data_IF_867703757332
#
_entry.id   IF_867703757332
#
_cell.length_a   1.000
_cell.length_b   1.000
_cell.length_c   1.000
_cell.angle_alpha   90.00
_cell.angle_beta   90.00
_cell.angle_gamma   90.00
#
_symmetry.space_group_name_H-M   'P 1'
#
loop_
_entity.id
_entity.type
_entity.pdbx_description
1 polymer ?
#
# COMPACT_ATOMS: atom_id res chain seq x y z
N UNK A 1 -21.48 -19.61 26.41
CA UNK A 1 -21.13 -18.13 26.56
C UNK A 1 -19.67 -18.08 26.08
N UNK A 2 -19.76 -17.37 24.62
CA UNK A 2 -18.37 -16.74 24.57
C UNK A 2 -17.57 -16.00 25.27
N UNK A 3 -16.56 -16.10 25.15
CA UNK A 3 -15.90 -15.64 26.12
C UNK A 3 -15.38 -14.21 26.33
N UNK A 4 -15.80 -12.96 26.83
CA UNK A 4 -15.90 -11.78 26.37
C UNK A 4 -14.57 -11.36 27.18
N UNK A 5 -13.58 -11.54 26.37
CA UNK A 5 -12.25 -11.35 26.67
C UNK A 5 -12.13 -9.76 26.47
N UNK A 6 -12.76 -9.10 27.80
CA UNK A 6 -12.44 -7.84 28.04
C UNK A 6 -11.37 -6.94 27.79
N UNK A 7 -11.43 -5.44 27.29
CA UNK A 7 -10.59 -4.93 26.40
C UNK A 7 -8.48 -4.78 27.49
N UNK A 8 -8.75 -4.95 28.71
CA UNK A 8 -7.80 -5.43 29.73
C UNK A 8 -6.85 -6.14 29.72
N UNK A 9 -7.87 -7.46 28.97
CA UNK A 9 -7.15 -9.10 28.78
C UNK A 9 -6.45 -8.94 27.59
N UNK A 10 -7.23 -8.52 26.57
CA UNK A 10 -6.41 -8.07 25.18
C UNK A 10 -5.35 -7.49 25.13
N UNK A 11 -5.48 -6.23 25.97
CA UNK A 11 -4.17 -5.14 26.40
C UNK A 11 -2.77 -5.68 26.71
N UNK A 12 -2.83 -6.56 27.58
CA UNK A 12 -1.92 -7.32 28.58
C UNK A 12 -1.45 -8.70 27.31
N UNK A 13 -2.26 -9.26 26.75
CA UNK A 13 -1.82 -9.93 25.73
C UNK A 13 -0.71 -9.11 24.54
N UNK A 14 -1.29 -8.17 23.89
CA UNK A 14 -0.56 -6.81 23.13
C UNK A 14 1.00 -7.09 24.01
N UNK A 15 1.07 -6.83 25.41
CA UNK A 15 2.36 -6.22 25.41
C UNK A 15 2.85 -7.03 26.26
N UNK A 16 2.06 -8.22 26.44
CA UNK A 16 3.41 -9.61 27.31
C UNK A 16 4.30 -10.67 26.19
N UNK A 17 3.88 -10.41 24.99
CA UNK A 17 4.39 -10.97 23.45
C UNK A 17 5.14 -10.27 22.67
N UNK A 18 6.56 -10.19 22.68
CA UNK A 18 7.42 -8.99 21.33
C UNK A 18 7.05 -10.31 20.41
N UNK A 19 6.45 -9.30 19.32
CA UNK A 19 5.74 -10.16 17.87
C UNK A 19 4.35 -10.17 18.11
N UNK A 20 3.66 -10.02 19.12
CA UNK A 20 2.21 -10.07 18.80
C UNK A 20 1.35 -8.94 17.92
N UNK A 21 2.09 -7.38 17.87
CA UNK A 21 1.58 -6.70 16.70
C UNK A 21 1.93 -7.60 15.49
N UNK A 22 3.06 -8.27 15.05
CA UNK A 22 2.83 -8.86 13.71
C UNK A 22 1.91 -9.99 13.54
N UNK A 23 1.59 -10.43 14.60
CA UNK A 23 0.43 -11.63 14.81
C UNK A 23 -0.77 -11.28 14.58
N UNK A 24 -1.08 -10.02 14.65
CA UNK A 24 -2.32 -9.29 14.42
C UNK A 24 -2.36 -8.25 13.03
N UNK A 25 -1.37 -8.23 13.04
CA UNK A 25 -1.73 -7.34 11.53
C UNK A 25 -1.85 -8.12 10.45
N UNK A 26 -3.13 -8.63 10.34
CA UNK A 26 -3.36 -9.31 8.93
C UNK A 26 -2.55 -8.86 7.93
N UNK A 27 -2.05 -10.14 7.12
CA UNK A 27 -1.03 -9.36 5.63
C UNK A 27 -1.94 -8.55 4.37
N UNK A 28 -3.04 -8.84 4.48
CA UNK A 28 -4.09 -7.50 3.95
C UNK A 28 -4.13 -6.21 4.60
N UNK A 29 -4.31 -5.94 5.83
CA UNK A 29 -4.22 -4.95 6.72
C UNK A 29 -2.66 -3.81 6.15
N UNK A 30 -1.45 -4.83 6.05
CA UNK A 30 -0.07 -4.62 5.90
C UNK A 30 -0.32 -3.93 4.21
N UNK A 31 -0.69 -4.73 3.74
CA UNK A 31 -0.98 -4.55 2.19
C UNK A 31 -1.56 -3.24 1.58
N UNK A 32 -2.57 -3.21 2.42
CA UNK A 32 -3.77 -2.12 2.55
C UNK A 32 -2.64 -0.82 2.44
N UNK A 33 -2.50 -0.19 3.89
CA UNK A 33 -1.59 0.66 4.28
C UNK A 33 -0.36 1.12 3.05
N UNK A 34 0.43 0.17 2.71
CA UNK A 34 0.99 0.27 2.16
C UNK A 34 0.80 0.65 0.74
N UNK A 35 -0.01 -0.15 -0.11
CA UNK A 35 -0.90 0.33 -1.43
C UNK A 35 -1.68 2.06 -0.96
N UNK A 36 -1.75 2.45 -0.38
CA UNK A 36 -2.69 4.10 -0.17
C UNK A 36 -1.11 4.85 0.36
N UNK A 37 -0.13 4.59 1.21
CA UNK A 37 1.02 5.27 0.89
C UNK A 37 1.87 5.18 -0.45
N UNK A 38 1.87 3.96 -0.72
CA UNK A 38 2.05 4.13 -1.97
C UNK A 38 1.69 4.80 -3.20
N UNK A 39 0.28 4.94 -3.53
CA UNK A 39 -0.50 5.93 -4.35
C UNK A 39 -0.37 6.97 -4.08
N UNK A 40 -0.05 7.79 -2.74
CA UNK A 40 -0.11 8.67 -2.68
C UNK A 40 1.32 9.40 -2.54
N UNK A 41 2.50 8.32 -3.28
CA UNK A 41 3.90 9.20 -3.51
C UNK A 41 4.55 8.86 -2.54
N UNK A 42 4.55 7.76 -1.02
CA UNK A 42 4.75 7.63 -0.07
C UNK A 42 5.41 6.22 -0.30
N UNK A 43 6.92 5.84 -0.46
CA UNK A 43 7.02 4.32 -0.87
C UNK A 43 7.02 4.10 -2.35
N UNK A 44 7.37 2.67 -2.35
CA UNK A 44 7.01 2.14 -4.09
C UNK A 44 6.07 1.20 -3.59
N UNK A 45 5.27 1.05 -4.78
CA UNK A 45 4.13 0.31 -4.89
C UNK A 45 5.10 -1.26 -5.10
N UNK A 46 3.95 -2.14 -4.24
CA UNK A 46 4.80 -3.45 -4.48
C UNK A 46 3.88 -4.27 -4.92
N UNK A 47 4.07 -5.65 -6.31
CA UNK A 47 3.22 -6.33 -6.89
C UNK A 47 2.49 -7.13 -5.62
N UNK A 48 3.20 -7.58 -4.59
CA UNK A 48 2.86 -8.84 -3.96
C UNK A 48 1.81 -8.01 -2.98
N UNK A 49 1.48 -7.05 -2.21
CA UNK A 49 1.20 -5.81 -1.87
C UNK A 49 -0.46 -6.17 -2.36
N UNK A 50 -0.69 -5.22 -3.90
CA UNK A 50 -1.43 -5.82 -4.71
C UNK A 50 -2.22 -7.20 -4.78
N UNK A 51 -1.24 -8.07 -4.80
CA UNK A 51 -1.92 -9.60 -4.88
C UNK A 51 -2.91 -10.24 -3.66
N UNK A 52 -2.00 -9.70 -3.04
CA UNK A 52 -2.97 -10.07 -1.43
C UNK A 52 -3.91 -9.36 -1.27
N UNK A 53 -4.60 -7.94 -1.60
CA UNK A 53 -5.61 -6.87 -1.82
C UNK A 53 -6.40 -7.65 -2.71
N UNK A 54 -6.17 -8.39 -3.97
CA UNK A 54 -6.67 -9.10 -4.39
C UNK A 54 -7.75 -10.26 -4.64
N UNK A 55 -6.73 -11.12 -3.85
CA UNK A 55 -6.84 -12.57 -3.13
C UNK A 55 -7.93 -12.13 -2.08
N UNK A 56 -7.88 -11.05 -1.14
CA UNK A 56 -8.90 -11.17 -0.14
C UNK A 56 -10.10 -10.61 -0.69
N UNK A 57 -10.10 -9.61 -1.85
CA UNK A 57 -11.41 -8.78 -2.12
C UNK A 57 -12.11 -10.04 -3.27
N UNK A 58 -11.13 -11.14 -3.85
CA UNK A 58 -11.94 -12.34 -4.30
C UNK A 58 -12.74 -13.33 -2.94
N UNK A 59 -11.77 -13.52 -2.08
CA UNK A 59 -12.11 -14.23 -1.26
C UNK A 59 -13.70 -13.96 -0.53
N UNK A 60 -13.44 -12.73 -0.50
CA UNK A 60 -14.89 -11.43 0.64
C UNK A 60 -16.02 -11.46 -0.59
N UNK A 61 -15.89 -12.18 -2.16
CA UNK A 61 -17.00 -11.88 -2.79
C UNK A 61 -17.09 -10.54 -3.10
N UNK A 62 -16.35 -9.47 -3.34
CA UNK A 62 -16.29 -7.91 -3.19
C UNK A 62 -15.84 -8.02 -5.03
N UNK A 63 -15.42 -8.72 -5.63
CA UNK A 63 -15.49 -8.65 -6.66
C UNK A 63 -15.20 -10.65 -7.60
N UNK A 64 -15.19 -10.36 -8.94
CA UNK A 64 -14.97 -12.19 -9.29
C UNK A 64 -13.60 -12.35 -9.39
N UNK A 65 -13.88 -13.96 -9.74
CA UNK A 65 -12.07 -14.05 -9.74
C UNK A 65 -11.68 -13.60 -11.09
N UNK A 66 -13.01 -13.46 -12.61
CA UNK A 66 -11.94 -13.10 -13.47
C UNK A 66 -11.70 -11.25 -13.88
N UNK A 67 -12.35 -10.59 -12.68
CA UNK A 67 -12.22 -9.88 -12.42
C UNK A 67 -10.90 -9.09 -11.22
N UNK A 68 -10.75 -10.12 -10.82
CA UNK A 68 -9.13 -10.43 -9.62
C UNK A 68 -8.04 -10.65 -11.03
N UNK A 69 -7.95 -11.32 -11.54
CA UNK A 69 -6.99 -12.13 -12.31
C UNK A 69 -7.17 -10.78 -13.53
N UNK A 70 -7.79 -10.28 -13.93
CA UNK A 70 -7.70 -9.18 -15.14
C UNK A 70 -6.82 -8.18 -14.24
N UNK A 71 -7.49 -7.57 -13.07
CA UNK A 71 -6.36 -6.43 -12.43
C UNK A 71 -4.94 -7.29 -11.71
N UNK A 72 -4.80 -8.27 -11.67
CA UNK A 72 -3.55 -8.50 -11.60
C UNK A 72 -2.63 -8.44 -12.84
N UNK A 73 -3.48 -8.76 -13.96
CA UNK A 73 -2.30 -8.82 -14.80
C UNK A 73 -2.47 -7.30 -15.17
N UNK A 74 -3.25 -6.50 -15.19
CA UNK A 74 -2.82 -4.98 -15.87
C UNK A 74 -1.74 -4.21 -14.81
N UNK A 75 -1.31 -4.58 -13.35
CA UNK A 75 -0.67 -4.39 -12.44
C UNK A 75 0.80 -4.40 -13.18
N UNK A 76 0.81 -6.25 -13.50
CA UNK A 76 2.19 -6.71 -14.03
C UNK A 76 2.70 -5.49 -15.07
N UNK A 77 1.53 -5.54 -15.93
CA UNK A 77 1.98 -4.51 -17.21
C UNK A 77 2.66 -3.47 -16.61
N UNK A 78 1.95 -2.61 -15.95
CA UNK A 78 2.36 -1.26 -15.54
C UNK A 78 3.31 -1.28 -14.82
N UNK A 79 3.88 -2.40 -13.95
CA UNK A 79 5.16 -2.35 -13.48
C UNK A 79 6.19 -2.48 -14.50
N UNK A 80 5.80 -3.84 -15.06
CA UNK A 80 7.18 -3.60 -16.24
C UNK A 80 7.29 -2.52 -17.46
N UNK A 81 6.14 -1.45 -17.72
CA UNK A 81 6.14 -0.62 -18.01
C UNK A 81 7.55 0.31 -17.51
N UNK A 82 6.84 0.31 -15.74
CA UNK A 82 7.35 1.46 -15.01
C UNK A 82 8.93 1.20 -14.74
N UNK A 83 9.24 -0.09 -14.96
CA UNK A 83 10.46 -0.60 -14.77
C UNK A 83 11.48 -0.32 -16.54
N UNK A 84 10.80 -0.29 -17.52
CA UNK A 84 11.73 0.02 -18.86
C UNK A 84 11.66 1.39 -19.08
N UNK A 85 10.64 2.17 -18.44
CA UNK A 85 10.66 3.76 -18.77
C UNK A 85 11.71 4.38 -17.79
N UNK A 86 12.28 3.86 -17.13
CA UNK A 86 12.95 4.99 -16.35
C UNK A 86 12.65 5.63 -15.22
N UNK A 87 12.59 5.38 -14.06
CA UNK A 87 11.66 5.79 -13.07
C UNK A 87 11.93 7.31 -12.47
N UNK A 88 11.10 8.18 -12.58
CA UNK A 88 11.25 9.74 -12.23
C UNK A 88 9.64 10.37 -13.18
N UNK A 89 8.84 10.34 -12.28
CA UNK A 89 7.96 11.35 -11.87
C UNK A 89 7.85 11.79 -10.52
N UNK A 90 9.08 11.74 -10.13
CA UNK A 90 9.19 12.86 -8.72
C UNK A 90 10.86 13.62 -9.54
N UNK A 91 10.54 14.89 -9.09
CA UNK A 91 11.70 16.01 -8.92
C UNK A 91 12.26 16.34 -10.69
N UNK A 92 11.25 17.24 -10.84
CA UNK A 92 11.66 18.68 -11.01
C UNK A 92 10.81 19.52 -10.81
N UNK A 93 10.51 19.92 -9.63
CA UNK A 93 9.76 21.37 -9.64
C UNK A 93 11.24 22.83 -10.00
N UNK A 94 10.17 22.97 -10.92
CA UNK A 94 10.83 24.56 -11.64
C UNK A 94 11.08 25.10 -11.12
N UNK A 95 12.75 25.21 -10.36
CA UNK A 95 13.05 26.85 -10.01
C UNK A 95 14.30 27.61 -11.29
N UNK A 96 13.48 28.61 -12.27
CA UNK A 96 14.55 28.87 -12.90
C UNK A 96 14.51 30.11 -12.08
N UNK A 97 15.65 31.16 -11.32
CA UNK A 97 16.04 31.90 -10.69
C UNK A 97 16.42 33.48 -12.27
N UNK A 98 15.53 33.73 -12.30
CA UNK A 98 16.29 35.11 -13.06
C UNK A 98 15.83 36.17 -12.58
N UNK A 99 16.83 37.00 -11.96
CA UNK A 99 16.78 38.44 -11.15
C UNK A 99 16.05 39.55 -11.96
N UNK A 100 15.55 39.91 -10.57
CA UNK A 100 15.37 41.87 -11.01
C UNK A 100 16.61 42.26 -12.09
N UNK A 101 16.10 43.24 -12.70
CA UNK A 101 17.01 44.53 -13.10
C UNK A 101 15.69 45.48 -13.82
N UNK A 102 16.12 46.43 -13.06
CA UNK A 102 15.63 47.41 -12.31
C UNK A 102 14.94 48.40 -13.62
N UNK A 103 13.65 48.84 -13.43
CA UNK A 103 13.48 50.22 -13.84
C UNK A 103 14.04 51.17 -13.53
N UNK A 104 14.46 51.85 -14.14
CA UNK A 104 14.50 53.92 -14.70
C UNK A 104 16.05 53.72 -14.76
#
# INVERSE_FOLDING_TARGET
MPAELGGSQLSSLLEALPGIASVLRSPVADALVKAIRAAAGIGDFAAEDAEELVRYAVRRGLIGPDEGDRALADVQVALKAKRKGGGGRGAKAKAKPKKKKARR
#
